data_IF_243333494051
#
_entry.id   IF_243333494051
#
_cell.length_a   1.000
_cell.length_b   1.000
_cell.length_c   1.000
_cell.angle_alpha   90.00
_cell.angle_beta   90.00
_cell.angle_gamma   90.00
#
_symmetry.space_group_name_H-M   'P 1'
#
loop_
_entity.id
_entity.type
_entity.pdbx_description
1 polymer ?
#
# COMPACT_ATOMS: atom_id res chain seq x y z
N UNK A 1 -38.40 -20.62 -2.59
CA UNK A 1 -37.58 -20.62 -1.39
C UNK A 1 -36.33 -19.56 -2.25
N UNK A 2 -36.44 -18.70 -1.42
CA UNK A 2 -35.66 -17.61 -2.32
C UNK A 2 -34.14 -17.64 -0.82
N UNK A 3 -33.16 -17.92 -1.62
CA UNK A 3 -32.50 -18.14 -0.80
C UNK A 3 -31.56 -16.32 -0.03
N UNK A 4 -31.14 -16.67 0.62
CA UNK A 4 -31.13 -15.49 1.99
C UNK A 4 -29.64 -14.56 1.62
N UNK A 5 -29.28 -13.24 1.62
CA UNK A 5 -28.59 -12.12 1.39
C UNK A 5 -27.14 -12.73 2.29
N UNK A 6 -26.58 -13.56 1.67
CA UNK A 6 -24.99 -13.47 2.48
C UNK A 6 -24.18 -12.17 2.07
N UNK A 7 -23.77 -12.00 3.48
CA UNK A 7 -22.64 -10.79 3.19
C UNK A 7 -23.36 -9.76 3.79
N UNK A 8 -23.83 -9.38 4.35
CA UNK A 8 -23.68 -8.59 5.61
C UNK A 8 -22.71 -8.79 7.32
N UNK A 9 -20.97 -7.98 6.66
CA UNK A 9 -20.72 -7.75 8.40
C UNK A 9 -20.09 -7.05 7.46
N UNK A 10 -21.03 -5.73 7.82
CA UNK A 10 -19.65 -4.22 8.04
C UNK A 10 -19.57 -4.26 9.90
N UNK A 11 -18.45 -4.29 10.11
CA UNK A 11 -17.87 -4.63 11.02
C UNK A 11 -16.51 -3.38 11.01
N UNK A 12 -15.24 -3.28 12.02
CA UNK A 12 -13.63 -3.32 11.70
C UNK A 12 -13.43 -4.81 12.16
N UNK A 13 -13.81 -5.78 11.08
CA UNK A 13 -12.69 -7.14 10.98
C UNK A 13 -11.70 -6.51 10.62
N UNK A 14 -10.67 -6.17 11.49
CA UNK A 14 -9.59 -5.24 11.40
C UNK A 14 -9.04 -5.70 10.44
N UNK A 15 -8.22 -4.83 9.22
CA UNK A 15 -7.17 -4.71 8.21
C UNK A 15 -6.15 -6.37 8.56
N UNK A 16 -5.73 -6.24 9.85
CA UNK A 16 -4.82 -7.28 10.23
C UNK A 16 -5.65 -8.86 10.44
N UNK A 17 -7.03 -9.16 11.07
CA UNK A 17 -7.43 -9.92 10.35
C UNK A 17 -7.98 -10.40 9.13
N UNK A 18 -8.08 -9.92 8.16
CA UNK A 18 -8.55 -10.39 6.23
C UNK A 18 -7.29 -10.67 5.64
N UNK A 19 -5.74 -9.57 6.01
CA UNK A 19 -4.22 -10.11 6.03
C UNK A 19 -3.85 -11.55 6.41
N UNK A 20 -3.97 -12.00 8.32
CA UNK A 20 -3.96 -13.12 8.33
C UNK A 20 -4.60 -14.43 7.88
N UNK A 21 -6.28 -13.71 7.22
CA UNK A 21 -7.15 -15.19 6.36
C UNK A 21 -6.37 -14.80 5.25
N UNK A 22 -5.77 -14.00 4.49
CA UNK A 22 -5.41 -13.76 3.06
C UNK A 22 -3.70 -14.65 3.08
N UNK A 23 -3.23 -14.40 3.60
CA UNK A 23 -1.79 -14.97 4.05
C UNK A 23 -2.44 -16.62 4.23
N UNK A 24 -3.28 -17.18 4.79
CA UNK A 24 -3.74 -18.72 4.50
C UNK A 24 -4.63 -19.36 3.11
N UNK A 25 -4.67 -18.17 2.35
CA UNK A 25 -5.14 -18.36 0.68
C UNK A 25 -6.41 -18.92 1.06
N UNK A 26 -7.20 -17.82 1.86
CA UNK A 26 -8.67 -17.65 1.73
C UNK A 26 -8.88 -16.66 1.02
N UNK A 27 -9.41 -17.29 -0.51
CA UNK A 27 -10.11 -16.43 -1.00
C UNK A 27 -11.17 -15.86 -0.52
N UNK A 28 -11.89 -15.69 0.09
CA UNK A 28 -13.10 -14.59 0.72
C UNK A 28 -12.14 -13.43 1.23
N UNK A 29 -11.29 -13.28 1.95
CA UNK A 29 -10.26 -12.94 2.46
C UNK A 29 -9.91 -11.86 1.19
N UNK A 30 -9.35 -12.45 0.82
CA UNK A 30 -8.48 -11.95 -0.25
C UNK A 30 -9.72 -10.92 -1.41
N UNK A 31 -10.56 -11.15 -1.85
CA UNK A 31 -12.01 -10.59 -2.37
C UNK A 31 -12.54 -9.33 -1.46
N UNK A 32 -12.40 -9.41 0.01
CA UNK A 32 -12.72 -8.48 1.00
C UNK A 32 -12.20 -6.95 0.81
N UNK A 33 -10.56 -7.45 0.42
CA UNK A 33 -9.64 -6.33 0.67
C UNK A 33 -9.50 -5.92 -0.77
N UNK A 34 -9.20 -6.83 -1.76
CA UNK A 34 -9.79 -5.86 -3.25
C UNK A 34 -11.15 -5.01 -3.68
N UNK A 35 -12.13 -5.82 -2.46
CA UNK A 35 -13.59 -4.67 -3.16
C UNK A 35 -13.43 -3.37 -2.22
N UNK A 36 -12.75 -3.48 -0.85
CA UNK A 36 -13.24 -2.07 -0.02
C UNK A 36 -11.30 -1.43 -0.26
N UNK A 37 -10.81 -1.65 -1.15
CA UNK A 37 -10.16 -0.90 -1.86
C UNK A 37 -9.61 -0.54 -3.58
N UNK A 38 -10.33 -1.18 -3.75
CA UNK A 38 -10.38 -1.01 -5.55
C UNK A 38 -10.26 0.22 -5.84
N UNK A 39 -11.81 0.49 -5.33
CA UNK A 39 -12.06 1.95 -5.79
C UNK A 39 -11.25 3.66 -5.40
N UNK A 40 -10.01 3.54 -4.00
CA UNK A 40 -9.19 3.92 -4.03
C UNK A 40 -7.81 3.64 -4.57
N UNK A 41 -7.58 2.86 -5.12
CA UNK A 41 -6.13 2.22 -5.90
C UNK A 41 -6.13 3.00 -7.25
N UNK A 42 -7.47 2.49 -7.86
CA UNK A 42 -7.93 3.30 -9.06
C UNK A 42 -7.60 4.76 -9.15
N UNK A 43 -8.59 5.67 -8.36
CA UNK A 43 -8.35 7.02 -8.71
C UNK A 43 -6.73 7.33 -7.92
N UNK A 44 -6.14 6.51 -7.77
CA UNK A 44 -4.31 7.08 -7.15
C UNK A 44 -3.93 6.96 -8.70
N UNK A 45 -4.10 5.67 -9.37
CA UNK A 45 -3.76 5.08 -11.09
C UNK A 45 -3.96 5.98 -11.84
N UNK A 46 -5.17 6.47 -11.83
CA UNK A 46 -5.69 6.96 -13.01
C UNK A 46 -5.26 8.38 -12.95
N UNK A 47 -4.52 9.09 -11.84
CA UNK A 47 -4.46 10.43 -11.24
C UNK A 47 -2.63 10.36 -11.44
N UNK A 48 -2.30 9.57 -12.06
CA UNK A 48 -0.91 9.57 -12.11
C UNK A 48 -0.70 9.55 -13.79
N UNK A 49 -1.76 8.20 -14.33
CA UNK A 49 -0.73 7.76 -15.49
C UNK A 49 -2.21 8.62 -16.56
N UNK A 50 -3.28 8.86 -16.23
CA UNK A 50 -4.10 9.86 -16.70
C UNK A 50 -5.16 9.12 -17.95
N UNK A 51 -5.17 7.76 -17.67
CA UNK A 51 -5.30 6.55 -18.54
C UNK A 51 -6.34 5.95 -18.16
N UNK A 52 -7.51 5.51 -18.66
CA UNK A 52 -8.24 3.91 -17.56
C UNK A 52 -7.76 3.36 -18.22
N UNK A 53 -7.71 2.64 -19.31
CA UNK A 53 -6.89 1.22 -19.18
C UNK A 53 -5.31 1.19 -18.40
N UNK A 54 -4.96 1.97 -18.84
CA UNK A 54 -3.50 2.19 -18.03
C UNK A 54 -3.40 1.99 -16.33
N UNK A 55 -4.49 2.65 -15.91
CA UNK A 55 -4.66 2.52 -14.58
C UNK A 55 -5.44 1.65 -14.22
N UNK A 56 -6.39 0.60 -15.12
CA UNK A 56 -6.76 -0.79 -14.71
C UNK A 56 -5.37 -1.24 -14.71
N UNK A 57 -5.09 -1.69 -15.31
CA UNK A 57 -3.81 -2.69 -15.12
C UNK A 57 -2.23 -2.53 -14.24
N UNK A 58 -2.08 -0.90 -13.87
CA UNK A 58 -1.68 -0.37 -12.65
C UNK A 58 -2.13 -1.02 -11.34
N UNK A 59 -3.65 -0.73 -11.58
CA UNK A 59 -4.25 -1.49 -10.19
C UNK A 59 -3.96 -2.84 -9.80
N UNK A 60 -4.39 -3.50 -10.97
CA UNK A 60 -4.32 -5.49 -11.12
C UNK A 60 -2.74 -5.46 -11.14
N UNK A 61 -1.71 -5.20 -11.25
CA UNK A 61 -0.42 -5.32 -10.86
C UNK A 61 0.21 -4.88 -9.40
N UNK A 62 -0.49 -4.16 -9.13
CA UNK A 62 -0.18 -3.41 -7.86
C UNK A 62 -0.89 -4.82 -7.04
N UNK A 63 -2.02 -5.31 -6.87
CA UNK A 63 -2.46 -6.26 -6.32
C UNK A 63 -1.55 -7.62 -6.68
N UNK A 64 -1.43 -7.65 -7.60
CA UNK A 64 -0.07 -9.21 -7.95
C UNK A 64 0.89 -9.24 -6.94
N UNK A 65 1.69 -7.67 -7.12
CA UNK A 65 2.89 -7.58 -6.23
C UNK A 65 2.49 -7.53 -4.82
N UNK A 66 1.50 -7.16 -4.06
CA UNK A 66 0.69 -6.88 -3.25
C UNK A 66 0.67 -8.36 -2.07
N UNK A 67 0.31 -8.95 -3.08
CA UNK A 67 -0.27 -10.36 -2.44
C UNK A 67 0.96 -11.85 -2.77
N UNK A 68 1.79 -11.09 -3.58
CA UNK A 68 3.23 -11.91 -3.74
C UNK A 68 4.29 -11.49 -2.36
N UNK A 69 3.89 -10.38 -2.02
CA UNK A 69 4.57 -9.64 -0.95
C UNK A 69 3.60 -9.38 0.28
N UNK A 70 2.59 -10.20 0.33
CA UNK A 70 1.87 -9.98 1.69
C UNK A 70 2.33 -10.42 3.53
N UNK A 71 3.13 -11.14 2.79
CA UNK A 71 3.74 -12.06 3.90
C UNK A 71 4.96 -11.09 4.95
N UNK A 72 5.65 -9.56 3.87
CA UNK A 72 5.90 -8.73 4.69
C UNK A 72 5.59 -8.16 4.97
N UNK A 73 4.26 -7.93 5.18
CA UNK A 73 3.40 -6.82 5.80
C UNK A 73 3.32 -7.33 7.70
N UNK A 74 3.63 -5.77 7.92
CA UNK A 74 4.54 -6.05 9.93
C UNK A 74 3.03 -5.59 10.28
N UNK A 75 2.17 -4.79 9.44
CA UNK A 75 1.09 -4.09 10.36
C UNK A 75 1.61 -2.64 11.32
N UNK A 76 2.43 -2.51 11.06
CA UNK A 76 3.42 -0.60 11.69
C UNK A 76 2.12 0.27 10.63
N UNK A 77 1.43 -0.08 9.71
CA UNK A 77 0.75 0.65 8.71
C UNK A 77 -0.37 0.30 8.82
N UNK A 78 -1.60 1.13 8.05
CA UNK A 78 -2.65 0.44 7.17
C UNK A 78 -2.43 -0.04 6.12
N UNK A 79 -3.60 -1.36 5.90
CA UNK A 79 -3.25 -2.22 4.67
C UNK A 79 -3.26 -0.99 3.60
N UNK A 80 -4.09 0.14 3.63
CA UNK A 80 -4.76 1.16 3.02
C UNK A 80 -3.68 1.80 2.14
N UNK A 81 -2.93 2.13 3.12
CA UNK A 81 -1.63 3.00 3.11
C UNK A 81 -0.31 2.11 2.24
N UNK A 82 -0.08 0.61 2.91
CA UNK A 82 0.85 -0.45 2.04
C UNK A 82 0.49 -0.45 0.47
N UNK A 83 -0.94 -0.93 0.94
CA UNK A 83 -1.13 -0.81 -0.73
C UNK A 83 -1.39 0.34 -1.61
N UNK A 84 -1.40 1.43 -0.78
CA UNK A 84 -1.28 2.70 -2.09
C UNK A 84 -0.08 3.23 -2.30
N UNK A 85 1.06 2.83 -1.54
CA UNK A 85 2.42 2.62 -1.90
C UNK A 85 2.85 2.39 -2.89
N UNK A 86 2.54 0.58 -3.23
CA UNK A 86 2.38 -0.03 -4.26
C UNK A 86 1.96 0.66 -4.98
N UNK A 87 0.71 0.76 -5.40
CA UNK A 87 0.05 1.30 -6.34
C UNK A 87 0.53 2.57 -7.09
N UNK A 88 1.54 3.43 -6.15
CA UNK A 88 1.96 4.76 -6.72
C UNK A 88 3.46 4.06 -7.61
N UNK A 89 4.20 3.07 -7.27
CA UNK A 89 5.19 2.93 -7.49
C UNK A 89 4.97 2.21 -8.61
N UNK A 90 3.95 1.70 -8.90
CA UNK A 90 3.61 0.72 -10.43
C UNK A 90 3.55 1.76 -11.57
N UNK A 91 2.10 3.12 -10.66
CA UNK A 91 1.89 3.91 -11.97
C UNK A 91 3.30 4.73 -12.28
N UNK A 92 4.16 5.24 -11.36
CA UNK A 92 5.02 6.03 -11.50
C UNK A 92 6.48 5.32 -12.87
N UNK A 93 6.52 3.77 -11.93
CA UNK A 93 7.55 3.31 -12.98
C UNK A 93 6.82 3.14 -14.28
N UNK A 94 5.39 2.89 -14.86
CA UNK A 94 5.03 2.88 -15.96
C UNK A 94 5.32 4.53 -16.64
N UNK A 95 4.51 5.13 -16.05
CA UNK A 95 4.94 6.81 -16.60
C UNK A 95 6.22 6.71 -16.89
N UNK A 96 7.44 6.39 -16.38
CA UNK A 96 9.03 6.39 -16.53
C UNK A 96 9.01 5.55 -17.95
N UNK A 97 8.28 4.66 -18.44
CA UNK A 97 8.90 3.67 -19.23
C UNK A 97 8.48 3.98 -20.63
N UNK A 98 7.00 4.88 -20.57
CA UNK A 98 6.40 5.27 -21.66
C UNK A 98 7.31 6.73 -22.17
N UNK A 99 8.01 7.40 -21.23
CA UNK A 99 8.70 8.60 -21.66
C UNK A 99 10.43 8.14 -21.79
N UNK A 100 10.89 7.73 -22.76
CA UNK A 100 12.18 7.92 -22.75
C UNK A 100 12.48 9.38 -22.40
N UNK A 101 13.24 8.94 -21.21
CA UNK A 101 14.21 10.15 -20.43
C UNK A 101 13.80 11.46 -20.49
N UNK A 102 12.96 11.62 -19.67
CA UNK A 102 13.22 13.10 -18.94
C UNK A 102 13.10 12.50 -17.38
N UNK A 103 14.05 13.09 -16.48
CA UNK A 103 14.27 12.78 -15.31
C UNK A 103 12.79 13.46 -14.54
N UNK A 104 12.15 12.75 -13.83
CA UNK A 104 11.46 12.89 -13.15
C UNK A 104 11.61 13.13 -11.36
N UNK A 105 11.45 14.16 -11.36
CA UNK A 105 12.40 14.96 -9.69
C UNK A 105 11.61 13.80 -9.26
N UNK A 106 11.93 13.39 -7.93
CA UNK A 106 11.10 12.45 -7.16
C UNK A 106 9.75 13.11 -6.26
N UNK A 107 8.93 13.11 -6.85
CA UNK A 107 7.41 12.98 -6.56
C UNK A 107 7.69 12.89 -4.64
N UNK A 108 7.95 13.81 -3.66
CA UNK A 108 7.97 14.00 -2.86
C UNK A 108 6.51 13.46 -2.16
N UNK A 109 6.61 12.13 -1.28
CA UNK A 109 5.42 11.59 -0.87
C UNK A 109 4.59 12.97 0.14
N UNK A 110 3.83 13.41 -0.67
CA UNK A 110 3.19 14.40 0.51
C UNK A 110 1.95 13.68 1.03
N UNK A 111 2.15 13.31 2.05
CA UNK A 111 1.47 12.65 3.17
C UNK A 111 0.02 12.95 2.63
N UNK A 112 -0.48 11.47 2.16
CA UNK A 112 -1.55 11.18 2.38
C UNK A 112 -2.21 11.09 3.87
N UNK A 113 -1.80 11.97 4.78
CA UNK A 113 -2.25 12.27 6.52
C UNK A 113 -3.01 13.07 6.60
N UNK A 114 -4.51 12.45 6.41
CA UNK A 114 -5.88 12.72 6.91
C UNK A 114 -7.01 12.15 6.01
N UNK A 115 -7.53 11.23 6.95
CA UNK A 115 -8.27 11.01 7.84
C UNK A 115 -8.68 10.24 8.73
N UNK A 116 -7.94 9.59 10.15
CA UNK A 116 -8.63 9.16 10.96
C UNK A 116 -8.85 10.51 12.23
N UNK A 117 -10.40 10.53 12.43
CA UNK A 117 -10.75 11.28 13.48
C UNK A 117 -10.47 10.68 14.29
N UNK A 118 -9.93 11.36 16.10
CA UNK A 118 -10.24 11.26 17.32
C UNK A 118 -8.87 9.70 17.63
N UNK A 119 -7.82 10.31 18.87
CA UNK A 119 -7.26 9.69 19.70
C UNK A 119 -5.80 9.93 19.86
N UNK A 120 -5.70 11.60 20.34
CA UNK A 120 -4.35 11.77 21.44
C UNK A 120 -3.22 10.80 20.95
N UNK A 121 -2.13 11.33 19.96
CA UNK A 121 -0.46 10.87 20.03
C UNK A 121 -0.08 11.90 20.49
N UNK A 122 0.49 11.56 22.03
CA UNK A 122 1.87 12.91 22.77
C UNK A 122 3.12 12.23 21.79
N UNK A 123 3.90 12.97 21.61
CA UNK A 123 5.24 13.02 21.78
C UNK A 123 6.03 11.90 20.91
N UNK A 124 7.06 13.40 20.02
CA UNK A 124 8.04 12.95 19.66
C UNK A 124 9.15 11.79 19.77
N UNK A 125 9.37 11.21 18.98
CA UNK A 125 11.18 11.73 18.81
C UNK A 125 11.61 10.99 17.91
N UNK A 126 12.16 11.93 16.93
CA UNK A 126 12.91 11.67 15.68
C UNK A 126 14.11 11.33 16.13
N UNK A 127 14.55 9.80 15.63
CA UNK A 127 16.46 9.49 15.58
C UNK A 127 16.16 8.65 14.83
N UNK A 128 16.76 8.99 13.54
CA UNK A 128 17.75 8.02 12.56
C UNK A 128 18.82 7.89 13.27
N UNK A 129 19.39 6.81 13.22
CA UNK A 129 20.86 6.24 13.20
C UNK A 129 21.47 7.21 11.67
N UNK A 130 22.28 7.55 11.73
CA UNK A 130 22.98 7.93 10.71
C UNK A 130 24.46 6.76 10.11
N UNK A 131 25.18 6.65 9.53
CA UNK A 131 26.18 5.74 9.50
C UNK A 131 26.51 5.66 10.69
N UNK A 132 27.40 4.79 11.29
CA UNK A 132 28.96 4.56 11.74
C UNK A 132 29.79 4.18 11.03
N UNK A 133 30.34 5.68 11.22
CA UNK A 133 31.98 5.52 10.42
C UNK A 133 32.81 5.03 12.15
N UNK A 134 33.29 4.10 12.39
CA UNK A 134 34.07 3.70 13.31
C UNK A 134 35.57 3.49 12.77
N UNK A 135 36.73 3.77 13.43
CA UNK A 135 37.95 3.95 13.05
C UNK A 135 38.63 2.78 13.17
N UNK A 136 40.17 2.49 12.16
CA UNK A 136 41.09 1.85 12.41
C UNK A 136 41.69 1.77 14.25
N UNK A 137 41.33 -0.21 14.19
CA UNK A 137 42.52 -0.12 15.55
C UNK A 137 43.25 -1.24 14.98
N UNK A 138 44.88 -1.23 15.16
CA UNK A 138 45.32 -2.34 15.49
C UNK A 138 47.22 -1.86 15.50
N UNK A 139 47.04 -1.97 17.45
CA UNK A 139 48.01 -1.20 18.14
C UNK A 139 48.08 -2.79 18.76
N UNK A 140 49.28 -3.69 18.63
CA UNK A 140 49.87 -4.62 19.26
C UNK A 140 50.93 -4.96 18.42
#
# INVERSE_FOLDING_TARGET
MRSAPTSQVAGPSGDAELVRRALTRDEAAFRTIMERHNRKLYRIARGIVRNDSEAEDVVQEAYIKAFTHLGGFRGDSSLATWLSRITMNEALGRLRRERPAVEIETFETQRIEAHHRNGKFCGLSSARPTTCQKPFESCS
#
